data_IF_650535237180
#
_entry.id   IF_650535237180
#
_cell.length_a   1.000
_cell.length_b   1.000
_cell.length_c   1.000
_cell.angle_alpha   90.00
_cell.angle_beta   90.00
_cell.angle_gamma   90.00
#
_symmetry.space_group_name_H-M   'P 1'
#
loop_
_entity.id
_entity.type
_entity.pdbx_description
1 polymer ?
#
# COMPACT_ATOMS: atom_id res chain seq x y z
N UNK A 1 -6.74 5.66 5.87
CA UNK A 1 -5.65 6.29 4.92
C UNK A 1 -4.81 5.15 4.23
N UNK A 2 -4.95 4.39 3.34
CA UNK A 2 -3.40 4.03 2.82
C UNK A 2 -2.72 4.74 1.96
N UNK A 3 -1.62 4.76 2.32
CA UNK A 3 -0.51 5.81 1.92
C UNK A 3 1.17 5.55 0.99
N UNK A 4 1.78 5.95 0.35
CA UNK A 4 3.23 5.44 0.65
C UNK A 4 4.41 5.82 1.75
N UNK A 5 4.50 4.84 2.17
CA UNK A 5 5.66 4.80 3.46
C UNK A 5 6.71 4.54 2.80
N UNK A 6 7.41 6.21 2.27
CA UNK A 6 8.92 6.07 1.34
C UNK A 6 9.73 5.62 2.07
N UNK A 7 10.33 6.00 3.55
CA UNK A 7 11.45 5.38 4.32
C UNK A 7 11.45 4.26 4.45
N UNK A 8 10.52 3.57 3.96
CA UNK A 8 10.21 1.77 4.35
C UNK A 8 10.13 0.68 3.16
N UNK A 9 10.02 1.77 1.82
CA UNK A 9 9.71 1.35 0.45
C UNK A 9 8.33 0.50 0.82
N UNK A 10 7.31 0.59 1.24
CA UNK A 10 5.77 0.29 1.39
C UNK A 10 4.20 0.84 1.07
N UNK A 11 3.60 0.73 1.31
CA UNK A 11 2.35 0.89 1.65
C UNK A 11 1.68 0.84 3.53
N UNK A 12 1.51 1.94 3.82
CA UNK A 12 1.07 2.03 5.20
C UNK A 12 -0.32 2.37 5.34
N UNK A 13 -0.96 2.07 6.35
CA UNK A 13 -2.85 2.27 6.84
C UNK A 13 -1.72 3.82 8.14
N UNK A 14 -3.14 4.57 7.69
CA UNK A 14 -3.19 5.61 9.46
C UNK A 14 -4.71 5.65 9.18
N UNK A 15 -5.46 5.87 10.53
CA UNK A 15 -6.46 5.97 10.55
C UNK A 15 -6.89 7.18 11.53
N UNK A 16 -8.00 7.51 10.89
CA UNK A 16 -8.38 8.81 11.72
C UNK A 16 -10.36 9.02 11.58
N UNK A 17 -10.60 9.54 12.78
CA UNK A 17 -11.97 9.92 13.06
C UNK A 17 -12.18 11.33 12.56
N UNK A 18 -11.58 12.14 12.19
CA UNK A 18 -12.00 13.44 11.76
C UNK A 18 -11.16 13.74 10.52
N UNK A 19 -10.54 13.30 9.91
CA UNK A 19 -9.97 13.38 8.89
C UNK A 19 -8.92 14.30 8.65
N UNK A 20 -8.38 14.82 10.20
CA UNK A 20 -7.25 16.21 10.31
C UNK A 20 -6.19 15.49 11.20
N UNK A 21 -6.58 14.60 12.29
CA UNK A 21 -5.89 14.01 12.53
C UNK A 21 -5.39 12.60 12.74
N UNK A 22 -4.04 12.13 12.38
CA UNK A 22 -3.97 10.70 12.08
C UNK A 22 -3.03 9.77 13.24
N UNK A 23 -3.50 8.52 13.21
CA UNK A 23 -2.87 7.36 13.92
C UNK A 23 -1.18 7.85 13.66
N UNK A 24 -0.35 7.56 14.96
CA UNK A 24 0.87 7.20 14.77
C UNK A 24 1.73 6.31 15.86
N UNK A 25 2.87 5.99 15.06
CA UNK A 25 3.39 5.61 13.46
C UNK A 25 2.18 4.93 13.37
N UNK A 26 1.96 5.08 11.35
CA UNK A 26 1.48 4.38 10.91
C UNK A 26 1.71 3.07 10.80
N UNK A 27 1.01 2.48 10.21
CA UNK A 27 1.16 0.75 10.24
C UNK A 27 1.45 0.13 9.17
N UNK A 28 2.73 -0.13 8.55
CA UNK A 28 3.10 -1.27 7.33
C UNK A 28 1.90 -2.11 7.33
N UNK A 29 1.45 -1.98 6.30
CA UNK A 29 0.28 -3.08 5.61
C UNK A 29 0.71 -4.02 4.84
N UNK A 30 1.39 -3.18 3.63
CA UNK A 30 1.99 -4.19 2.40
C UNK A 30 3.51 -4.19 2.39
N UNK A 31 4.01 -5.09 2.41
CA UNK A 31 5.66 -4.83 2.62
C UNK A 31 6.61 -4.57 1.35
N UNK A 32 7.29 -3.85 1.11
CA UNK A 32 8.64 -4.56 0.20
C UNK A 32 9.07 -6.30 -0.08
N UNK A 33 9.12 -6.71 -1.62
CA UNK A 33 9.21 -8.11 -1.41
C UNK A 33 10.25 -7.93 -3.28
N UNK A 34 11.73 -8.05 -2.26
CA UNK A 34 12.57 -8.11 -3.12
C UNK A 34 12.93 -9.70 -4.40
N UNK A 35 12.60 -10.30 -3.96
CA UNK A 35 12.38 -11.89 -4.52
C UNK A 35 11.71 -11.42 -5.73
N UNK A 36 10.33 -10.76 -5.87
CA UNK A 36 9.78 -10.75 -7.31
C UNK A 36 9.96 -10.02 -7.97
N UNK A 37 11.20 -9.48 -8.24
CA UNK A 37 12.24 -8.80 -8.59
C UNK A 37 11.78 -7.10 -9.36
N UNK A 38 10.29 -6.81 -8.84
CA UNK A 38 10.10 -5.60 -8.79
C UNK A 38 8.99 -4.60 -7.87
N UNK A 39 8.60 -5.13 -6.60
CA UNK A 39 8.24 -5.07 -5.50
C UNK A 39 9.44 -4.85 -4.61
N UNK A 40 10.57 -4.11 -4.50
CA UNK A 40 11.53 -3.79 -3.99
C UNK A 40 10.91 -2.54 -3.24
N UNK A 41 10.27 -1.47 -4.14
CA UNK A 41 10.04 -0.10 -3.66
C UNK A 41 8.38 -0.26 -4.43
N UNK A 42 7.59 -0.39 -3.66
CA UNK A 42 6.07 -0.33 -3.59
C UNK A 42 5.62 1.09 -3.29
N UNK A 43 4.92 1.55 -3.61
CA UNK A 43 4.23 2.85 -3.61
C UNK A 43 2.54 3.19 -4.29
N UNK A 44 2.21 4.64 -4.08
CA UNK A 44 1.60 5.12 -5.19
C UNK A 44 -0.42 4.64 -5.12
N UNK A 45 -0.51 3.98 -3.38
CA UNK A 45 -1.76 2.96 -3.63
C UNK A 45 -2.88 3.92 -4.04
N UNK A 46 -3.86 3.27 -4.49
CA UNK A 46 -5.11 3.31 -4.75
C UNK A 46 -6.02 2.25 -4.36
N UNK A 47 -6.80 2.21 -3.31
CA UNK A 47 -7.57 1.15 -2.18
C UNK A 47 -9.11 1.67 -2.41
N UNK A 48 -9.61 0.50 -3.48
CA UNK A 48 -11.24 0.35 -3.84
C UNK A 48 -11.52 -0.63 -2.71
N UNK A 49 -12.98 -0.37 -1.78
CA UNK A 49 -13.89 -1.36 -1.04
C UNK A 49 -15.10 -1.53 -1.62
N UNK A 50 -15.21 -2.60 -2.39
CA UNK A 50 -16.32 -3.69 -2.87
C UNK A 50 -17.18 -4.60 -2.38
N UNK A 51 -17.99 -5.17 -2.67
CA UNK A 51 -18.33 -6.05 -2.28
C UNK A 51 -18.04 -7.25 -1.41
N UNK A 52 -16.99 -7.67 -2.37
CA UNK A 52 -15.69 -8.87 -2.53
C UNK A 52 -14.77 -8.47 -1.62
N UNK A 53 -14.75 -7.54 -0.77
CA UNK A 53 -13.25 -7.09 -0.13
C UNK A 53 -12.91 -5.76 -0.63
N UNK A 54 -11.45 -5.75 -0.40
CA UNK A 54 -10.43 -4.58 -0.76
C UNK A 54 -10.09 -4.80 -1.93
N UNK A 55 -9.75 -3.47 -2.82
CA UNK A 55 -8.94 -3.95 -4.01
C UNK A 55 -7.51 -3.02 -4.38
N UNK A 56 -6.62 -3.41 -4.33
CA UNK A 56 -5.31 -2.17 -4.26
C UNK A 56 -4.56 -2.30 -5.51
N UNK A 57 -4.68 -1.00 -6.15
CA UNK A 57 -3.65 -0.72 -7.10
C UNK A 57 -2.61 -0.14 -6.47
N UNK A 58 -1.20 -0.89 -7.03
CA UNK A 58 0.15 0.23 -6.60
C UNK A 58 0.98 0.12 -7.39
N UNK A 59 2.00 1.30 -7.58
CA UNK A 59 3.05 1.34 -8.35
C UNK A 59 4.78 0.42 -7.67
N UNK A 60 5.09 -0.56 -8.76
CA UNK A 60 6.62 -1.17 -8.11
C UNK A 60 7.51 -0.34 -8.72
N UNK A 61 8.35 0.51 -8.29
CA UNK A 61 9.54 0.78 -9.19
C UNK A 61 10.46 -0.04 -9.25
N UNK A 62 10.86 -0.42 -10.57
CA UNK A 62 12.13 -1.34 -11.00
C UNK A 62 12.54 -0.85 -11.45
N UNK A 63 13.65 -1.55 -12.38
CA UNK A 63 14.49 -1.33 -13.81
C UNK A 63 14.54 0.41 -14.31
N UNK A 64 14.31 1.43 -13.32
CA UNK A 64 14.02 2.84 -13.58
C UNK A 64 12.51 2.98 -14.61
N UNK A 65 11.98 2.08 -14.25
CA UNK A 65 10.26 2.51 -14.77
C UNK A 65 9.65 2.05 -13.31
N UNK A 66 8.13 2.72 -13.28
CA UNK A 66 7.08 2.20 -12.65
C UNK A 66 6.01 1.21 -13.61
N UNK A 67 5.94 0.45 -12.77
CA UNK A 67 4.64 -0.87 -12.84
C UNK A 67 3.48 -0.84 -12.12
N UNK A 68 2.41 -1.16 -12.56
CA UNK A 68 0.86 -1.23 -12.06
C UNK A 68 0.56 -2.61 -11.64
N UNK A 69 0.82 -3.19 -10.25
CA UNK A 69 0.80 -3.87 -9.22
C UNK A 69 -0.90 -4.02 -8.87
N UNK A 70 -1.15 -5.02 -8.71
CA UNK A 70 -2.51 -5.70 -8.40
C UNK A 70 -2.93 -6.84 -7.24
N UNK A 71 -3.45 -6.30 -6.19
CA UNK A 71 -3.76 -7.17 -5.14
C UNK A 71 -4.98 -7.18 -4.33
N UNK A 72 -5.55 -8.09 -3.58
CA UNK A 72 -6.76 -7.99 -2.98
C UNK A 72 -6.49 -8.60 -1.89
N UNK A 73 -7.56 -8.03 -0.61
CA UNK A 73 -7.62 -7.94 0.84
C UNK A 73 -8.93 -7.93 1.07
N UNK A 74 -9.16 -8.90 2.55
CA UNK A 74 -10.32 -8.84 3.04
C UNK A 74 -10.51 -8.18 3.91
N UNK A 75 -9.61 -7.70 4.86
CA UNK A 75 -9.50 -6.49 5.76
C UNK A 75 -8.93 -5.20 5.48
N UNK A 76 -8.28 -5.16 4.10
CA UNK A 76 -7.74 -4.17 4.00
C UNK A 76 -5.86 -3.86 4.48
N UNK A 77 -6.14 -4.76 5.74
CA UNK A 77 -4.68 -4.67 6.53
C UNK A 77 -3.96 -5.72 6.05
N UNK A 78 -4.22 -7.05 5.56
CA UNK A 78 -2.95 -7.84 5.19
C UNK A 78 -3.40 -8.08 3.53
N UNK A 79 -2.13 -7.73 2.70
CA UNK A 79 -2.32 -7.24 1.42
C UNK A 79 -1.51 -8.81 0.77
#
# INVERSE_FOLDING_TARGET
MWLSWRPKKSIALVESKDGIHWSEPPQTVFGPRPETGWEDDINRPYVLKRGDGYHLWYTGQSKGRSWIGYATSADGVAW
#
